data_IF_709386966217
#
_entry.id   IF_709386966217
#
_cell.length_a   1.000
_cell.length_b   1.000
_cell.length_c   1.000
_cell.angle_alpha   90.00
_cell.angle_beta   90.00
_cell.angle_gamma   90.00
#
_symmetry.space_group_name_H-M   'P 1'
#
loop_
_entity.id
_entity.type
_entity.pdbx_description
1 polymer ?
#
# COMPACT_ATOMS: atom_id res chain seq x y z
N UNK A 1 18.50 -16.02 26.14
CA UNK A 1 17.73 -14.76 26.50
C UNK A 1 17.19 -14.62 24.50
N UNK A 2 16.00 -14.44 24.38
CA UNK A 2 16.11 -13.77 23.27
C UNK A 2 16.12 -12.40 23.22
N UNK A 3 16.86 -11.93 22.12
CA UNK A 3 17.07 -10.23 22.59
C UNK A 3 15.14 -9.73 21.90
N UNK A 4 15.17 -8.81 22.61
CA UNK A 4 13.84 -7.83 22.40
C UNK A 4 13.91 -7.51 21.01
N UNK A 5 12.36 -7.64 20.27
CA UNK A 5 12.23 -7.54 18.87
C UNK A 5 12.17 -5.67 18.54
N UNK A 6 12.88 -5.25 18.05
CA UNK A 6 12.68 -3.67 17.61
C UNK A 6 11.81 -3.85 16.48
N UNK A 7 11.06 -3.04 16.02
CA UNK A 7 10.23 -3.04 14.90
C UNK A 7 10.21 -1.42 14.86
N UNK A 8 10.28 -1.25 13.70
CA UNK A 8 10.87 0.12 13.00
C UNK A 8 9.06 0.31 12.49
N UNK A 9 8.00 -0.34 12.11
CA UNK A 9 6.66 0.31 11.41
C UNK A 9 5.64 -1.15 12.00
N UNK A 10 4.78 0.01 12.49
CA UNK A 10 3.07 -0.92 13.14
C UNK A 10 2.07 -0.60 12.53
N UNK A 11 1.50 -1.54 11.77
CA UNK A 11 0.43 -1.14 10.89
C UNK A 11 -1.14 -1.79 11.12
N UNK A 12 -1.83 -1.01 11.55
CA UNK A 12 -3.08 -1.40 12.03
C UNK A 12 -4.43 -1.36 10.69
N UNK A 13 -4.58 -2.87 9.42
CA UNK A 13 -5.38 -2.62 9.18
C UNK A 13 -6.34 -3.85 8.34
N UNK A 14 -7.37 -3.89 7.86
CA UNK A 14 -8.09 -4.75 7.64
C UNK A 14 -9.61 -4.72 8.32
N UNK A 15 -10.78 -4.28 7.70
CA UNK A 15 -12.14 -3.56 8.70
C UNK A 15 -11.82 -2.97 8.86
N UNK A 16 -11.73 -2.26 10.29
CA UNK A 16 -12.16 -1.13 10.61
C UNK A 16 -11.57 -0.96 12.18
N UNK A 17 -10.45 -0.98 12.34
CA UNK A 17 -9.47 -0.61 13.94
C UNK A 17 -10.19 0.26 14.50
N UNK A 18 -10.61 1.57 14.01
CA UNK A 18 -11.65 2.74 14.91
C UNK A 18 -12.35 1.97 15.89
N UNK A 19 -13.10 0.52 15.94
CA UNK A 19 -14.38 -0.18 16.12
C UNK A 19 -13.97 -0.84 17.06
N UNK A 20 -12.16 -1.07 17.16
CA UNK A 20 -11.46 -2.06 18.29
C UNK A 20 -11.39 -1.44 19.69
N UNK A 21 -11.44 -1.85 20.91
CA UNK A 21 -10.69 -1.50 21.70
C UNK A 21 -9.29 -1.67 22.21
N UNK A 22 -8.64 -0.10 21.60
CA UNK A 22 -7.31 -0.20 21.94
C UNK A 22 -6.63 -0.30 23.06
N UNK A 23 -7.23 -0.55 24.09
CA UNK A 23 -6.92 0.03 25.46
C UNK A 23 -5.76 -1.11 25.91
N UNK A 24 -6.45 -2.36 25.59
CA UNK A 24 -5.67 -4.00 25.61
C UNK A 24 -4.27 -4.13 25.05
N UNK A 25 -4.47 -3.19 23.92
CA UNK A 25 -3.04 -3.17 22.97
C UNK A 25 -1.63 -2.03 23.68
N UNK A 26 -2.54 -1.26 24.53
CA UNK A 26 -1.53 -0.44 24.78
C UNK A 26 0.24 -0.47 26.23
N UNK A 27 -0.72 -1.76 26.38
CA UNK A 27 0.78 -2.02 27.26
C UNK A 27 1.66 -2.97 25.90
N UNK A 28 1.05 -3.52 25.34
CA UNK A 28 1.88 -4.60 24.11
C UNK A 28 2.49 -3.65 23.24
N UNK A 29 1.78 -2.64 23.02
CA UNK A 29 2.66 -1.99 21.71
C UNK A 29 3.64 -1.09 22.43
N UNK A 30 3.78 -0.53 23.91
CA UNK A 30 4.90 0.55 24.75
C UNK A 30 6.00 -0.67 24.71
N UNK A 31 5.62 -1.83 24.33
CA UNK A 31 6.76 -2.75 24.41
C UNK A 31 7.68 -3.28 23.22
N UNK A 32 7.06 -3.16 22.04
CA UNK A 32 7.26 -3.53 20.84
C UNK A 32 7.66 -2.47 20.01
N UNK A 33 7.39 -0.88 20.29
CA UNK A 33 7.61 0.16 19.83
C UNK A 33 8.66 1.14 20.53
N UNK A 34 10.29 1.49 19.57
CA UNK A 34 10.71 1.64 20.24
C UNK A 34 10.62 3.02 20.95
N UNK A 35 11.49 3.26 22.53
CA UNK A 35 10.86 4.60 23.05
C UNK A 35 10.90 5.92 21.90
N UNK A 36 10.32 6.97 22.74
CA UNK A 36 10.16 7.97 21.46
C UNK A 36 11.42 9.00 21.77
N UNK A 37 12.04 8.46 22.53
CA UNK A 37 13.95 9.08 22.67
C UNK A 37 15.00 8.21 21.43
N UNK A 38 14.21 7.09 20.84
CA UNK A 38 15.10 6.10 20.14
C UNK A 38 15.56 7.25 18.91
N UNK A 39 16.38 6.83 18.60
CA UNK A 39 16.90 7.68 17.14
C UNK A 39 16.20 6.99 15.97
N UNK A 40 15.59 6.17 15.85
CA UNK A 40 15.21 5.31 15.14
C UNK A 40 13.66 5.94 14.31
N UNK A 41 13.13 6.72 13.72
CA UNK A 41 11.80 7.07 13.67
C UNK A 41 11.30 5.23 13.44
N UNK A 42 9.94 5.63 13.91
CA UNK A 42 9.46 4.57 13.64
C UNK A 42 7.62 5.28 13.17
N UNK A 43 7.13 4.20 12.30
CA UNK A 43 5.73 4.69 11.37
C UNK A 43 4.66 3.70 12.05
N UNK A 44 3.62 4.41 13.04
CA UNK A 44 2.42 3.83 13.29
C UNK A 44 1.22 3.80 12.33
N UNK A 45 0.66 3.15 11.41
CA UNK A 45 -0.44 3.65 10.61
C UNK A 45 -1.56 2.55 10.83
N UNK A 46 -2.85 3.12 10.80
CA UNK A 46 -3.88 3.14 11.13
C UNK A 46 -4.81 3.59 10.26
N UNK A 47 -6.02 2.18 9.68
CA UNK A 47 -6.76 2.39 8.59
C UNK A 47 -7.90 3.09 9.21
N UNK A 48 -8.65 3.78 8.56
CA UNK A 48 -9.89 4.36 9.15
C UNK A 48 -11.01 4.50 8.05
N UNK A 49 -12.40 4.52 8.44
CA UNK A 49 -13.30 4.46 7.61
C UNK A 49 -13.98 5.42 8.66
N UNK A 50 -14.27 6.77 7.09
CA UNK A 50 -14.99 7.95 7.15
C UNK A 50 -15.74 8.17 8.16
N UNK A 51 -16.79 7.09 8.61
CA UNK A 51 -17.97 7.02 9.70
C UNK A 51 -16.84 6.81 11.05
N UNK A 52 -16.09 6.05 11.22
CA UNK A 52 -15.90 5.79 12.45
C UNK A 52 -14.41 6.60 12.77
N UNK A 53 -14.56 8.05 12.12
CA UNK A 53 -13.86 9.17 12.60
C UNK A 53 -14.20 10.18 13.54
N UNK A 54 -13.87 10.37 14.68
CA UNK A 54 -14.46 11.18 15.90
C UNK A 54 -13.67 11.63 16.52
N UNK A 55 -13.40 12.97 17.06
CA UNK A 55 -12.79 14.02 18.04
C UNK A 55 -11.59 13.03 18.92
N UNK A 56 -13.20 11.93 19.77
CA UNK A 56 -12.55 10.94 20.62
C UNK A 56 -11.44 9.90 20.59
N UNK A 57 -11.90 9.36 19.29
CA UNK A 57 -10.51 8.40 18.77
C UNK A 57 -10.03 8.36 17.88
N UNK A 58 -9.80 9.61 17.66
CA UNK A 58 -8.32 10.85 17.19
C UNK A 58 -7.37 10.82 18.44
N UNK A 59 -7.88 11.39 19.31
CA UNK A 59 -6.84 11.42 20.59
C UNK A 59 -6.71 10.87 21.15
N UNK A 60 -7.25 8.95 21.15
CA UNK A 60 -6.89 7.43 21.70
C UNK A 60 -5.46 7.57 20.44
N UNK A 61 -6.29 7.36 19.36
CA UNK A 61 -4.93 7.23 18.62
C UNK A 61 -3.94 7.49 18.59
N UNK A 62 -4.25 9.13 18.49
CA UNK A 62 -2.69 10.16 19.00
C UNK A 62 -2.10 9.41 20.38
N UNK A 63 -2.70 9.22 21.76
CA UNK A 63 -2.22 8.96 22.78
C UNK A 63 -1.54 7.61 22.59
N UNK A 64 -1.95 6.63 21.61
CA UNK A 64 -1.64 5.24 21.91
C UNK A 64 0.12 5.66 20.61
N UNK A 65 0.30 6.47 20.32
CA UNK A 65 1.71 7.00 19.54
C UNK A 65 1.28 6.68 17.78
N UNK A 66 0.00 6.70 17.71
CA UNK A 66 0.18 6.96 15.80
C UNK A 66 0.46 8.40 15.54
N UNK A 67 1.10 7.93 14.32
CA UNK A 67 1.46 9.00 13.36
C UNK A 67 1.49 8.72 12.14
N UNK A 68 0.31 8.17 11.77
CA UNK A 68 0.21 8.17 9.95
C UNK A 68 -1.24 7.22 10.03
N UNK A 69 -2.34 7.90 9.38
CA UNK A 69 -3.75 7.70 9.30
C UNK A 69 -3.45 7.07 7.31
N UNK A 70 -4.68 6.16 7.05
CA UNK A 70 -4.68 5.94 5.62
C UNK A 70 -6.71 5.51 6.37
N UNK A 71 -7.49 6.76 5.08
CA UNK A 71 -8.72 6.87 5.28
C UNK A 71 -8.99 6.47 3.90
N UNK A 72 -10.02 5.36 3.88
CA UNK A 72 -10.60 4.55 2.52
C UNK A 72 -11.79 5.55 2.41
N UNK A 73 -11.68 6.55 1.49
CA UNK A 73 -12.51 7.25 0.36
C UNK A 73 -13.14 6.25 -0.49
N UNK A 74 -12.48 5.60 -1.16
CA UNK A 74 -13.21 4.79 -1.99
C UNK A 74 -13.43 5.30 -3.14
N UNK A 75 -14.25 6.37 -3.28
CA UNK A 75 -14.58 6.73 -4.77
C UNK A 75 -14.95 8.25 -4.65
N UNK A 76 -14.96 9.59 -5.36
CA UNK A 76 -15.09 10.95 -5.35
C UNK A 76 -16.82 11.16 -5.55
N UNK A 77 -17.47 9.84 -6.06
CA UNK A 77 -19.07 10.07 -6.78
C UNK A 77 -19.93 9.29 -5.46
N UNK A 78 -20.86 9.95 -5.50
CA UNK A 78 -21.75 9.66 -4.33
C UNK A 78 -22.24 8.66 -4.96
N UNK A 79 -23.04 8.50 -6.38
CA UNK A 79 -23.77 7.09 -6.34
C UNK A 79 -23.15 5.88 -6.38
N UNK A 80 -21.46 6.00 -6.62
CA UNK A 80 -20.60 4.78 -6.41
C UNK A 80 -20.61 4.95 -4.85
N UNK A 81 -20.16 5.40 -4.46
CA UNK A 81 -20.51 5.07 -2.97
C UNK A 81 -21.71 4.61 -2.55
N UNK A 82 -22.58 5.09 -2.73
CA UNK A 82 -24.19 4.46 -2.43
C UNK A 82 -23.70 3.10 -2.79
N UNK A 83 -23.75 2.67 -4.07
CA UNK A 83 -24.14 1.13 -4.64
C UNK A 83 -22.35 0.06 -4.48
N UNK A 84 -21.63 1.39 -3.77
CA UNK A 84 -20.61 0.33 -2.60
C UNK A 84 -20.98 -0.11 -1.30
N UNK A 85 -22.30 -0.06 -0.86
CA UNK A 85 -22.66 0.65 0.16
C UNK A 85 -22.06 0.89 1.19
N UNK A 86 -21.24 1.86 1.06
CA UNK A 86 -20.57 2.64 2.39
C UNK A 86 -21.04 3.73 3.47
N UNK A 87 -22.14 4.07 3.23
CA UNK A 87 -23.00 4.64 3.95
C UNK A 87 -22.78 6.41 4.19
N UNK A 88 -21.61 6.69 3.30
CA UNK A 88 -21.07 7.96 3.32
C UNK A 88 -20.95 8.63 1.92
N UNK A 89 -21.32 9.82 1.95
CA UNK A 89 -20.60 11.14 1.00
C UNK A 89 -19.46 11.36 0.95
N UNK A 90 -19.06 11.77 -0.54
CA UNK A 90 -17.75 12.51 -0.87
C UNK A 90 -17.88 13.84 0.44
N UNK A 91 -18.47 14.43 0.67
CA UNK A 91 -19.17 15.80 1.54
C UNK A 91 -18.56 14.89 3.11
N UNK A 92 -19.21 13.68 3.94
CA UNK A 92 -19.03 13.33 5.13
C UNK A 92 -17.65 13.18 4.73
N UNK A 93 -16.97 12.43 4.37
CA UNK A 93 -15.31 11.71 3.75
C UNK A 93 -14.25 13.30 3.79
N UNK A 94 -14.74 14.27 2.99
CA UNK A 94 -14.30 15.33 3.01
C UNK A 94 -14.33 16.01 4.93
N UNK A 95 -14.72 16.19 5.29
CA UNK A 95 -15.13 16.25 7.04
C UNK A 95 -14.56 15.53 7.94
N UNK A 96 -14.48 14.20 7.63
CA UNK A 96 -13.86 13.33 8.79
C UNK A 96 -11.88 13.64 7.85
N UNK A 97 -11.62 13.67 6.94
CA UNK A 97 -10.78 14.00 6.32
C UNK A 97 -9.86 15.29 7.09
N UNK A 98 -10.89 16.20 7.06
CA UNK A 98 -10.15 18.10 7.56
C UNK A 98 -10.44 17.57 9.08
N UNK A 99 -10.96 16.45 9.55
CA UNK A 99 -10.97 16.20 10.92
C UNK A 99 -9.80 15.57 11.81
N UNK A 100 -9.16 14.42 10.51
CA UNK A 100 -8.18 13.95 10.94
C UNK A 100 -6.95 14.58 10.60
N UNK A 101 -7.21 15.93 9.57
CA UNK A 101 -5.65 16.41 9.74
C UNK A 101 -5.58 17.70 10.56
N UNK A 102 -6.53 17.73 11.45
CA UNK A 102 -6.23 18.75 12.84
C UNK A 102 -5.12 17.43 13.51
N UNK A 103 -5.00 16.58 13.76
CA UNK A 103 -4.50 15.80 14.86
C UNK A 103 -3.04 14.97 13.83
N UNK A 104 -3.02 14.81 12.51
CA UNK A 104 -2.51 13.69 12.18
C UNK A 104 -2.07 14.68 10.80
N UNK A 105 -0.61 15.18 10.78
CA UNK A 105 -0.19 15.62 9.50
C UNK A 105 0.06 14.59 8.38
N UNK A 106 0.87 13.19 8.65
CA UNK A 106 0.89 11.93 7.91
C UNK A 106 -0.48 11.28 7.60
N UNK A 107 -1.37 12.15 6.74
CA UNK A 107 -2.49 11.49 6.44
C UNK A 107 -2.51 10.98 4.66
N UNK A 108 -3.35 10.29 4.18
CA UNK A 108 -3.64 9.88 3.18
C UNK A 108 -4.85 9.36 2.88
N UNK A 109 -5.27 9.35 1.82
CA UNK A 109 -6.44 8.13 1.45
C UNK A 109 -6.21 6.91 0.47
N UNK A 110 -7.22 5.90 0.63
CA UNK A 110 -7.36 5.13 -0.65
C UNK A 110 -8.71 5.38 -1.49
N UNK A 111 -8.42 4.93 -2.89
CA UNK A 111 -8.86 4.98 -3.70
C UNK A 111 -9.07 4.19 -4.94
N UNK A 112 -10.42 3.57 -5.39
CA UNK A 112 -10.49 2.27 -6.26
C UNK A 112 -11.31 2.78 -7.25
N UNK A 113 -10.47 2.54 -8.26
CA UNK A 113 -10.61 3.03 -9.88
C UNK A 113 -11.03 1.80 -10.87
N UNK A 114 -11.61 1.83 -11.72
CA UNK A 114 -12.52 1.04 -12.75
C UNK A 114 -13.64 0.32 -11.84
N UNK A 115 -14.57 0.84 -11.06
CA UNK A 115 -15.73 1.24 -10.63
C UNK A 115 -17.00 1.21 -11.79
N UNK A 116 -18.06 0.44 -12.10
CA UNK A 116 -18.91 0.46 -13.16
C UNK A 116 -19.78 2.06 -12.82
N UNK A 117 -19.65 2.76 -13.87
CA UNK A 117 -20.45 3.94 -14.04
C UNK A 117 -19.24 5.06 -13.82
N UNK A 118 -18.36 4.69 -13.48
CA UNK A 118 -17.24 5.97 -12.92
C UNK A 118 -16.81 6.77 -13.98
N UNK A 119 -16.79 8.10 -13.88
CA UNK A 119 -16.35 9.01 -15.36
C UNK A 119 -14.89 8.78 -15.59
N UNK A 120 -14.20 8.95 -16.69
CA UNK A 120 -13.18 9.04 -16.87
C UNK A 120 -12.47 10.78 -17.20
N UNK A 121 -13.39 11.53 -16.69
CA UNK A 121 -12.83 12.96 -16.95
C UNK A 121 -12.38 13.64 -15.21
N UNK A 122 -11.93 14.63 -15.17
CA UNK A 122 -12.07 15.36 -13.70
C UNK A 122 -12.83 16.02 -13.49
N UNK A 123 -13.72 15.73 -12.90
CA UNK A 123 -14.97 16.22 -11.74
C UNK A 123 -14.41 17.58 -10.51
N UNK A 124 -15.56 18.21 -10.53
CA UNK A 124 -15.78 19.20 -9.40
C UNK A 124 -14.94 19.11 -8.40
N UNK A 125 -15.43 17.94 -7.75
CA UNK A 125 -14.61 17.05 -6.79
C UNK A 125 -13.51 16.92 -6.99
N UNK A 126 -12.85 16.03 -7.55
CA UNK A 126 -11.16 16.57 -8.35
C UNK A 126 -10.60 17.46 -7.18
N UNK A 127 -11.21 18.96 -7.89
CA UNK A 127 -10.70 20.67 -7.53
C UNK A 127 -10.66 20.51 -5.91
N UNK A 128 -11.69 19.89 -5.20
CA UNK A 128 -11.75 19.74 -3.64
C UNK A 128 -10.95 18.88 -3.38
N UNK A 129 -10.81 17.94 -3.76
CA UNK A 129 -9.65 17.13 -3.36
C UNK A 129 -8.35 17.66 -3.37
N UNK A 130 -8.35 18.45 -4.24
CA UNK A 130 -7.18 18.98 -4.45
C UNK A 130 -6.39 20.28 -3.33
N UNK A 131 -7.85 20.67 -2.57
CA UNK A 131 -7.59 21.71 -1.00
C UNK A 131 -7.25 20.53 0.08
N UNK A 132 -7.48 19.18 0.11
CA UNK A 132 -7.03 18.29 1.47
C UNK A 132 -6.20 18.08 1.96
N UNK A 133 -4.59 18.83 1.15
CA UNK A 133 -3.85 19.10 1.59
C UNK A 133 -3.31 17.13 1.83
N UNK A 134 -3.30 16.32 0.70
CA UNK A 134 -3.12 14.94 0.64
C UNK A 134 -1.57 14.90 0.93
N UNK A 135 -0.86 14.01 1.78
CA UNK A 135 0.71 13.34 2.02
C UNK A 135 0.60 12.10 1.40
N UNK A 136 -0.59 11.65 1.06
CA UNK A 136 -0.53 10.08 0.53
C UNK A 136 -1.64 9.70 0.13
N UNK A 137 -1.69 8.86 -1.41
CA UNK A 137 -2.77 8.40 -1.43
C UNK A 137 -2.68 7.15 -2.61
N UNK A 138 -3.40 5.84 -2.10
CA UNK A 138 -3.20 4.55 -2.84
C UNK A 138 -4.39 4.86 -3.54
N UNK A 139 -4.36 4.23 -4.82
CA UNK A 139 -4.65 3.58 -6.03
C UNK A 139 -4.92 2.42 -6.54
N UNK A 140 -6.42 2.11 -6.28
CA UNK A 140 -6.52 0.25 -6.40
C UNK A 140 -7.38 -0.25 -7.68
N UNK A 141 -6.88 -0.47 -8.91
CA UNK A 141 -7.72 -0.84 -9.63
C UNK A 141 -9.03 -2.45 -9.03
N UNK A 142 -10.29 -2.11 -9.24
CA UNK A 142 -11.32 -2.90 -8.58
C UNK A 142 -11.14 -4.15 -9.22
N UNK A 143 -11.17 -4.85 -8.12
CA UNK A 143 -11.03 -6.53 -8.22
C UNK A 143 -12.14 -7.23 -8.14
N UNK A 144 -13.03 -7.10 -9.20
CA UNK A 144 -14.54 -7.94 -9.28
C UNK A 144 -14.76 -9.15 -8.96
N UNK A 145 -14.00 -9.49 -7.62
CA UNK A 145 -14.78 -11.15 -6.85
C UNK A 145 -15.98 -10.79 -6.74
N UNK A 146 -16.48 -10.13 -6.64
CA UNK A 146 -18.45 -10.11 -6.54
C UNK A 146 -19.18 -10.60 -7.28
N UNK A 147 -18.25 -10.28 -8.58
CA UNK A 147 -18.74 -10.99 -9.74
C UNK A 147 -19.70 -9.30 -10.34
N UNK A 148 -19.64 -8.16 -9.79
CA UNK A 148 -20.29 -7.04 -10.81
C UNK A 148 -20.54 -7.31 -12.49
N UNK A 149 -21.69 -6.61 -12.50
CA UNK A 149 -22.02 -6.09 -14.17
C UNK A 149 -21.50 -4.71 -14.62
N UNK A 150 -21.45 -4.78 -15.74
CA UNK A 150 -20.80 -3.88 -16.48
C UNK A 150 -19.22 -3.22 -15.99
N UNK A 151 -18.40 -4.06 -15.16
CA UNK A 151 -16.89 -3.51 -15.33
C UNK A 151 -16.54 -2.91 -16.80
N UNK A 152 -16.10 -2.29 -16.23
CA UNK A 152 -15.01 -1.72 -17.74
C UNK A 152 -14.05 -2.52 -18.22
N UNK A 153 -13.69 -2.53 -19.22
CA UNK A 153 -12.79 -3.14 -20.14
C UNK A 153 -11.39 -2.70 -19.51
N UNK A 154 -10.31 -3.78 -19.64
CA UNK A 154 -8.67 -2.78 -19.11
C UNK A 154 -8.26 -1.52 -19.61
N UNK A 155 -8.37 -1.50 -20.64
CA UNK A 155 -8.00 -0.18 -21.51
C UNK A 155 -8.67 0.90 -21.04
N UNK A 156 -10.29 1.35 -20.07
CA UNK A 156 -10.77 1.88 -19.86
C UNK A 156 -9.96 2.50 -18.07
N UNK A 157 -9.82 1.04 -17.29
CA UNK A 157 -9.05 0.82 -16.17
C UNK A 157 -7.56 1.61 -16.32
N UNK A 158 -7.32 1.44 -17.18
CA UNK A 158 -5.94 2.10 -17.45
C UNK A 158 -5.89 3.53 -17.54
N UNK A 159 -6.58 3.68 -18.58
CA UNK A 159 -6.35 5.09 -18.81
C UNK A 159 -7.41 6.00 -17.50
N UNK A 160 -8.08 5.60 -16.50
CA UNK A 160 -8.42 5.63 -15.74
C UNK A 160 -7.59 6.22 -14.55
N UNK A 161 -6.46 4.96 -14.13
CA UNK A 161 -5.41 5.11 -13.48
C UNK A 161 -4.62 5.93 -13.78
N UNK A 162 -4.07 6.08 -15.53
CA UNK A 162 -3.18 7.61 -15.49
C UNK A 162 -3.84 9.28 -15.77
N UNK A 163 -4.94 9.22 -16.04
CA UNK A 163 -6.06 11.00 -15.42
C UNK A 163 -5.48 10.94 -13.50
N UNK A 164 -5.90 9.80 -13.35
CA UNK A 164 -5.50 9.98 -11.38
C UNK A 164 -4.20 10.32 -11.52
N UNK A 165 -3.20 9.71 -12.14
CA UNK A 165 -2.18 9.42 -11.44
C UNK A 165 -1.19 11.08 -12.02
N UNK A 166 -1.75 11.47 -13.29
CA UNK A 166 -1.24 12.85 -13.62
C UNK A 166 -1.89 13.79 -12.76
N UNK A 167 -3.46 13.39 -12.10
CA UNK A 167 -4.34 14.59 -11.24
C UNK A 167 -3.15 14.51 -9.95
N UNK A 168 -2.55 13.27 -9.26
CA UNK A 168 -2.04 13.33 -8.22
C UNK A 168 -0.41 13.94 -8.34
N UNK A 169 -0.10 14.15 -9.60
CA UNK A 169 1.10 14.29 -9.72
C UNK A 169 1.50 15.83 -9.65
N UNK A 170 0.29 16.27 -10.09
CA UNK A 170 -0.45 17.52 -10.12
C UNK A 170 -0.25 18.65 -8.89
N UNK A 171 -0.51 17.49 -7.56
CA UNK A 171 -0.58 17.50 -6.23
C UNK A 171 0.57 17.71 -5.81
N UNK A 172 1.88 17.39 -6.02
CA UNK A 172 3.11 16.73 -5.79
C UNK A 172 3.27 14.92 -5.28
N UNK A 173 2.12 14.88 -5.48
CA UNK A 173 2.29 13.42 -5.13
C UNK A 173 3.08 12.18 -6.39
N UNK A 174 3.97 11.89 -5.64
CA UNK A 174 4.99 10.70 -6.67
C UNK A 174 4.51 9.56 -6.50
N UNK A 175 4.47 8.37 -7.37
CA UNK A 175 4.19 7.38 -7.58
C UNK A 175 5.56 6.63 -6.98
N UNK A 176 5.87 5.97 -5.56
CA UNK A 176 6.68 5.39 -5.19
C UNK A 176 6.45 3.57 -5.45
N UNK A 177 5.28 3.49 -5.67
CA UNK A 177 5.41 1.74 -5.76
C UNK A 177 4.08 1.79 -6.92
N UNK A 178 3.48 0.61 -7.00
CA UNK A 178 2.45 0.35 -8.36
C UNK A 178 0.72 0.72 -7.73
N UNK A 179 1.06 0.91 -6.31
CA UNK A 179 -0.49 1.63 -6.45
C UNK A 179 -0.31 2.95 -5.07
N UNK A 180 0.61 3.16 -5.02
CA UNK A 180 1.04 4.35 -3.94
C UNK A 180 1.68 5.49 -4.38
N UNK A 181 0.87 6.60 -4.34
CA UNK A 181 1.88 8.01 -4.27
C UNK A 181 1.94 8.70 -2.84
N UNK A 182 2.79 9.71 -2.86
CA UNK A 182 3.20 10.38 -1.93
C UNK A 182 3.86 11.69 -1.97
N UNK A 183 3.55 12.86 -1.32
CA UNK A 183 4.23 13.62 -1.28
C UNK A 183 6.39 13.14 -0.64
N UNK A 184 7.29 13.92 -1.69
CA UNK A 184 8.49 12.80 -1.02
C UNK A 184 8.44 13.03 0.76
N UNK A 185 9.16 11.73 1.13
CA UNK A 185 9.09 11.68 2.44
C UNK A 185 8.31 11.26 3.40
N UNK A 186 7.26 11.48 2.78
CA UNK A 186 5.50 10.67 3.34
C UNK A 186 5.10 8.75 2.65
N UNK A 187 6.05 8.42 1.95
CA UNK A 187 5.85 7.34 1.74
C UNK A 187 5.72 6.18 2.77
N UNK A 188 4.88 5.64 2.69
CA UNK A 188 4.43 4.81 3.71
C UNK A 188 5.66 3.59 3.66
N UNK A 189 6.00 3.47 5.08
CA UNK A 189 7.61 2.89 5.47
C UNK A 189 7.12 1.37 5.68
N UNK A 190 5.90 1.07 5.80
CA UNK A 190 5.54 -0.17 5.93
C UNK A 190 5.51 -0.99 4.92
N UNK A 191 4.94 -0.26 3.73
CA UNK A 191 4.71 -1.34 2.36
C UNK A 191 5.80 -1.15 1.98
N UNK A 192 6.94 -0.19 1.91
CA UNK A 192 8.32 -0.10 1.12
C UNK A 192 8.69 -1.44 1.98
N UNK A 193 9.18 -1.61 3.45
CA UNK A 193 9.83 -2.91 4.09
C UNK A 193 9.06 -4.07 3.75
N UNK A 194 8.03 -3.82 3.64
CA UNK A 194 7.21 -5.43 2.50
C UNK A 194 7.74 -5.48 1.26
N UNK A 195 7.81 -4.47 0.43
CA UNK A 195 8.27 -4.45 -0.96
C UNK A 195 9.83 -4.76 -1.08
N UNK A 196 10.40 -4.24 -0.28
CA UNK A 196 12.02 -4.62 0.20
C UNK A 196 12.35 -5.73 0.60
N UNK A 197 11.03 -6.62 0.54
CA UNK A 197 11.49 -7.95 1.77
C UNK A 197 11.69 -8.26 2.75
N UNK A 198 12.03 -7.27 3.47
CA UNK A 198 12.13 -7.51 4.95
C UNK A 198 11.29 -8.42 5.78
N UNK A 199 11.41 -8.51 6.82
CA UNK A 199 11.13 -9.19 7.76
C UNK A 199 9.86 -8.81 8.29
N UNK A 200 8.73 -9.00 8.59
CA UNK A 200 7.61 -8.29 9.47
C UNK A 200 6.50 -9.59 9.91
N UNK A 201 6.23 -9.10 11.09
CA UNK A 201 4.75 -10.29 11.56
C UNK A 201 3.50 -10.14 11.23
N UNK A 202 2.87 -10.62 10.71
CA UNK A 202 1.32 -10.43 10.80
C UNK A 202 0.57 -11.28 12.14
N UNK A 203 -0.48 -10.08 12.67
CA UNK A 203 -1.25 -10.69 13.50
C UNK A 203 -2.54 -10.89 13.39
N UNK A 204 -3.14 -11.43 13.89
CA UNK A 204 -4.89 -12.01 13.10
C UNK A 204 -5.36 -12.64 11.67
N UNK A 205 -6.36 -12.65 11.66
CA UNK A 205 -7.28 -13.37 10.17
C UNK A 205 -6.70 -12.68 9.31
N UNK A 206 -6.28 -13.61 8.15
CA UNK A 206 -5.68 -13.02 6.89
C UNK A 206 -4.15 -12.26 6.71
N UNK A 207 -3.87 -12.02 7.94
CA UNK A 207 -2.89 -11.07 8.02
C UNK A 207 -1.15 -12.25 7.72
N UNK A 208 -0.24 -12.06 6.80
CA UNK A 208 0.53 -12.99 5.89
C UNK A 208 1.68 -12.23 7.16
N UNK A 209 2.70 -12.87 7.23
CA UNK A 209 4.10 -12.61 8.03
C UNK A 209 5.13 -13.41 7.20
N UNK A 210 6.57 -12.68 7.56
CA UNK A 210 7.76 -13.27 7.25
C UNK A 210 8.57 -13.32 7.82
N UNK A 211 9.32 -14.80 8.09
CA UNK A 211 10.51 -14.51 9.20
C UNK A 211 12.02 -15.05 8.62
N UNK A 212 12.57 -14.65 7.40
CA UNK A 212 13.55 -15.57 7.29
C UNK A 212 13.09 -16.03 5.94
N UNK A 213 12.89 -17.72 6.04
CA UNK A 213 12.33 -18.64 5.22
C UNK A 213 11.51 -18.70 5.37
N UNK A 214 10.83 -18.70 6.64
CA UNK A 214 9.10 -18.48 7.10
C UNK A 214 8.35 -17.73 6.66
N UNK A 215 6.86 -18.39 6.20
CA UNK A 215 5.51 -17.54 6.11
C UNK A 215 4.74 -18.26 6.88
N UNK A 216 3.83 -16.77 7.08
CA UNK A 216 2.84 -17.38 8.20
C UNK A 216 1.70 -16.83 7.86
N UNK A 217 0.50 -17.14 7.84
CA UNK A 217 -1.44 -17.00 7.72
C UNK A 217 -1.80 -16.79 8.85
N UNK A 218 -2.32 -15.78 9.62
CA UNK A 218 -3.19 -15.70 10.20
C UNK A 218 -4.68 -16.71 9.70
N UNK A 219 -4.83 -17.76 10.61
CA UNK A 219 -6.12 -18.30 9.85
C UNK A 219 -7.05 -17.51 11.73
N UNK A 220 -8.73 -18.33 11.45
CA UNK A 220 -9.47 -17.97 12.99
C UNK A 220 -9.31 -19.42 13.32
N UNK A 221 -8.28 -20.29 13.26
CA UNK A 221 -8.15 -21.11 14.37
C UNK A 221 -6.49 -21.21 14.68
N UNK A 222 -5.44 -20.06 14.40
CA UNK A 222 -4.26 -20.25 14.73
C UNK A 222 -3.24 -19.86 13.50
N UNK A 223 -2.43 -19.70 13.76
CA UNK A 223 -1.31 -19.74 12.46
C UNK A 223 -1.09 -20.38 11.27
N UNK A 224 -1.00 -20.85 10.61
CA UNK A 224 -0.69 -21.78 9.34
C UNK A 224 0.74 -21.24 9.11
N UNK A 225 1.76 -22.34 8.79
CA UNK A 225 3.33 -21.68 8.81
C UNK A 225 3.56 -22.47 7.69
N UNK A 226 4.41 -22.29 6.84
CA UNK A 226 5.21 -23.02 5.47
C UNK A 226 6.62 -22.44 5.51
N UNK A 227 7.61 -23.17 5.10
CA UNK A 227 8.95 -22.76 4.87
C UNK A 227 9.37 -23.10 3.03
N UNK A 228 10.21 -21.90 2.88
CA UNK A 228 10.43 -21.97 1.33
C UNK A 228 12.18 -21.78 1.10
N UNK A 229 12.36 -22.27 -0.04
CA UNK A 229 13.52 -23.02 -0.21
C UNK A 229 14.53 -21.36 0.06
N UNK A 230 15.77 -21.23 0.02
CA UNK A 230 16.33 -19.96 -0.10
C UNK A 230 16.98 -19.18 -1.64
N UNK A 231 16.47 -20.12 -2.36
CA UNK A 231 16.56 -19.55 -3.97
C UNK A 231 15.09 -18.70 -4.09
N UNK A 232 13.98 -19.73 -3.41
CA UNK A 232 12.77 -19.25 -3.94
C UNK A 232 12.39 -17.51 -3.10
N UNK A 233 13.11 -17.52 -1.72
CA UNK A 233 13.04 -16.51 -0.62
C UNK A 233 14.24 -15.25 -1.56
N UNK A 234 14.79 -15.54 -2.35
CA UNK A 234 15.81 -14.34 -2.87
C UNK A 234 15.21 -13.86 -4.25
N UNK A 235 14.17 -14.93 -5.05
CA UNK A 235 13.94 -14.34 -5.79
C UNK A 235 12.34 -13.87 -5.88
N UNK A 236 11.95 -14.35 -4.44
CA UNK A 236 10.55 -13.48 -4.28
C UNK A 236 11.25 -11.57 -3.73
N UNK A 237 12.48 -11.84 -2.91
CA UNK A 237 13.05 -10.47 -2.70
C UNK A 237 12.75 -9.83 -3.53
N UNK A 238 13.56 -10.37 -4.42
CA UNK A 238 13.94 -9.39 -5.72
C UNK A 238 13.01 -9.24 -6.68
N UNK A 239 11.59 -9.87 -7.23
CA UNK A 239 10.92 -9.94 -7.65
C UNK A 239 9.64 -8.80 -6.84
N UNK A 240 9.52 -8.32 -5.55
CA UNK A 240 8.81 -7.16 -4.94
C UNK A 240 9.92 -6.16 -4.74
N UNK A 241 10.74 -5.63 -5.10
CA UNK A 241 11.54 -4.56 -5.09
C UNK A 241 11.13 -4.23 -6.61
N UNK A 242 10.98 -5.01 -7.49
CA UNK A 242 10.88 -4.67 -9.04
C UNK A 242 8.96 -3.56 -9.15
N UNK A 243 8.08 -3.89 -8.32
CA UNK A 243 6.96 -2.98 -7.81
C UNK A 243 7.29 -1.66 -7.32
N UNK A 244 8.37 -1.05 -7.06
CA UNK A 244 9.10 0.14 -6.34
C UNK A 244 9.60 0.73 -7.56
N UNK A 245 9.63 2.19 -7.13
CA UNK A 245 10.90 2.74 -8.03
C UNK A 245 12.42 2.64 -7.85
N UNK A 246 12.58 1.88 -6.62
CA UNK A 246 14.19 1.56 -6.32
C UNK A 246 14.34 -0.08 -7.31
N UNK A 247 13.59 -0.51 -7.51
CA UNK A 247 14.05 -1.51 -8.55
C UNK A 247 14.34 -2.81 -7.84
N UNK A 248 14.26 -3.99 -9.01
CA UNK A 248 15.43 -4.97 -8.75
C UNK A 248 16.77 -4.80 -9.03
N UNK A 249 17.66 -4.96 -8.31
CA UNK A 249 19.30 -5.62 -7.81
C UNK A 249 19.25 -6.77 -8.26
N UNK A 250 19.94 -7.26 -9.62
CA UNK A 250 20.36 -8.28 -9.64
C UNK A 250 21.85 -8.78 -9.31
N UNK A 251 21.76 -8.12 -8.77
CA UNK A 251 23.58 -8.69 -7.99
C UNK A 251 23.52 -9.65 -7.19
N UNK A 252 22.76 -10.06 -6.26
CA UNK A 252 22.66 -11.38 -5.32
C UNK A 252 21.84 -12.31 -6.79
N UNK A 253 21.21 -12.58 -7.81
CA UNK A 253 20.87 -13.49 -8.34
C UNK A 253 21.53 -14.13 -9.37
N UNK A 254 22.70 -13.44 -9.74
CA UNK A 254 23.55 -14.07 -10.65
C UNK A 254 24.23 -15.19 -10.02
N UNK A 255 24.35 -15.33 -9.04
CA UNK A 255 24.80 -16.78 -8.43
C UNK A 255 23.71 -17.90 -8.88
N UNK A 256 22.35 -18.08 -9.14
CA UNK A 256 21.25 -18.48 -9.48
C UNK A 256 21.71 -19.48 -10.74
N UNK A 257 21.38 -20.71 -10.54
CA UNK A 257 21.61 -21.27 -12.30
C UNK A 257 20.20 -20.61 -13.14
N UNK A 258 19.78 -20.09 -12.44
CA UNK A 258 18.32 -19.34 -13.58
C UNK A 258 18.99 -18.08 -13.93
N UNK A 259 19.16 -17.71 -13.41
CA UNK A 259 19.89 -16.01 -13.66
C UNK A 259 19.73 -16.06 -15.07
N UNK A 260 20.33 -16.73 -16.13
CA UNK A 260 20.72 -16.23 -17.40
C UNK A 260 19.69 -16.44 -17.93
N UNK A 261 18.53 -16.74 -17.93
CA UNK A 261 16.89 -17.27 -18.55
C UNK A 261 16.57 -15.30 -17.61
N UNK A 262 16.08 -15.39 -16.26
CA UNK A 262 15.96 -14.49 -15.85
C UNK A 262 16.51 -12.99 -16.22
N UNK A 263 17.77 -12.83 -16.69
CA UNK A 263 18.69 -11.84 -17.46
C UNK A 263 17.70 -11.44 -18.32
N UNK A 264 17.44 -12.96 -19.45
CA UNK A 264 17.40 -12.42 -20.46
C UNK A 264 15.68 -12.14 -20.70
N UNK A 265 14.99 -12.27 -19.96
CA UNK A 265 13.91 -11.96 -19.68
C UNK A 265 13.59 -10.55 -19.46
N UNK A 266 14.35 -9.87 -18.64
CA UNK A 266 14.36 -8.53 -18.08
C UNK A 266 14.81 -7.69 -19.36
N UNK A 267 15.94 -8.07 -20.01
CA UNK A 267 16.33 -7.39 -20.90
C UNK A 267 15.34 -7.42 -22.07
N UNK A 268 14.64 -8.62 -22.63
CA UNK A 268 13.35 -8.53 -23.33
C UNK A 268 12.90 -6.95 -23.16
N UNK A 269 11.88 -7.02 -21.67
CA UNK A 269 11.30 -6.05 -21.20
C UNK A 269 11.78 -4.81 -21.30
N UNK A 270 13.21 -4.58 -20.98
CA UNK A 270 13.92 -3.08 -21.17
C UNK A 270 13.59 -2.65 -23.11
N UNK A 271 14.13 -4.12 -23.94
CA UNK A 271 13.97 -3.65 -25.36
C UNK A 271 12.48 -3.06 -25.50
N UNK A 272 11.63 -3.96 -25.01
CA UNK A 272 10.16 -3.73 -25.50
C UNK A 272 9.47 -1.62 -24.51
N UNK A 273 10.34 -1.44 -24.05
CA UNK A 273 10.04 -0.22 -23.32
C UNK A 273 9.22 -0.15 -21.89
N UNK A 274 9.03 -1.89 -21.31
CA UNK A 274 8.81 -1.70 -20.15
C UNK A 274 9.75 -1.93 -18.83
N UNK A 275 10.56 -1.77 -19.19
CA UNK A 275 11.66 -1.65 -18.31
C UNK A 275 12.74 -0.93 -18.43
N UNK A 276 13.55 0.26 -17.90
CA UNK A 276 15.06 1.07 -17.56
C UNK A 276 15.65 -0.25 -17.44
N UNK A 277 17.20 0.38 -17.51
CA UNK A 277 18.09 -0.73 -17.10
C UNK A 277 19.41 0.38 -16.85
N UNK A 278 19.86 0.18 -15.53
CA UNK A 278 21.28 1.22 -14.78
C UNK A 278 22.41 -0.22 -14.15
N UNK A 279 23.24 -0.44 -14.87
CA UNK A 279 23.95 -1.77 -14.81
C UNK A 279 22.79 -2.72 -14.37
N UNK A 280 23.20 -3.13 -13.17
CA UNK A 280 22.63 -4.38 -12.35
C UNK A 280 21.09 -4.50 -12.28
N UNK A 281 20.75 -2.52 -12.28
CA UNK A 281 19.19 -2.01 -11.65
C UNK A 281 18.18 -2.31 -12.59
N UNK A 282 17.20 -2.95 -12.88
CA UNK A 282 16.08 -2.66 -13.82
C UNK A 282 15.16 -2.10 -12.78
N UNK A 283 14.56 -1.19 -13.31
CA UNK A 283 13.37 -0.42 -12.88
C UNK A 283 11.93 -0.65 -13.94
N UNK A 284 10.86 -0.62 -13.39
CA UNK A 284 9.64 -0.70 -14.22
C UNK A 284 9.40 0.62 -14.66
N UNK A 285 9.36 1.06 -16.12
CA UNK A 285 8.67 2.26 -16.80
C UNK A 285 7.60 2.36 -16.49
N UNK A 286 6.65 3.90 -16.40
CA UNK A 286 5.48 3.93 -16.07
C UNK A 286 4.61 3.29 -16.74
N UNK A 287 4.82 2.88 -18.02
CA UNK A 287 3.97 1.86 -19.13
C UNK A 287 4.13 0.35 -18.00
N UNK A 288 5.98 0.00 -17.56
CA UNK A 288 5.75 -0.89 -17.01
C UNK A 288 5.38 -1.35 -15.70
N UNK A 289 4.63 -0.28 -15.32
CA UNK A 289 4.38 -0.33 -13.75
C UNK A 289 2.71 -0.91 -13.92
N UNK A 290 1.85 -0.68 -15.51
CA UNK A 290 0.60 -0.71 -15.28
C UNK A 290 0.50 -2.10 -15.42
N UNK A 291 1.91 -2.89 -16.45
CA UNK A 291 1.71 -4.86 -16.82
C UNK A 291 3.02 -5.09 -15.50
N UNK A 292 2.74 -4.63 -14.81
CA UNK A 292 3.57 -5.06 -13.51
C UNK A 292 3.87 -6.73 -13.32
N UNK A 293 2.20 -6.96 -12.96
CA UNK A 293 2.36 -8.53 -12.58
C UNK A 293 2.47 -9.43 -13.69
N UNK A 294 2.23 -9.33 -15.22
CA UNK A 294 2.17 -10.17 -16.44
C UNK A 294 3.91 -10.17 -16.52
N UNK A 295 4.84 -9.27 -16.51
CA UNK A 295 6.42 -9.34 -16.10
C UNK A 295 6.60 -10.28 -15.14
N UNK A 296 6.12 -10.04 -14.07
CA UNK A 296 6.42 -10.67 -12.82
C UNK A 296 6.47 -12.20 -12.97
N UNK A 297 4.76 -12.50 -13.89
CA UNK A 297 5.10 -13.97 -14.41
C UNK A 297 5.83 -14.67 -15.30
N UNK A 298 6.38 -13.79 -16.20
CA UNK A 298 7.40 -14.12 -17.30
C UNK A 298 8.73 -14.51 -16.40
N UNK A 299 8.83 -14.07 -14.95
CA UNK A 299 10.12 -13.90 -14.79
C UNK A 299 10.10 -15.66 -13.26
N UNK A 300 8.64 -15.58 -13.13
CA UNK A 300 8.64 -16.92 -12.16
C UNK A 300 9.08 -18.34 -12.94
#
# INVERSE_FOLDING_TARGET
>A
TSQPLNFSTVYFGGGSPALCDLAPLKDVLSSLIPHPSSLIPYEFTVELHPLDVTEAKLRELEDLGVNRISMGVQSLDDDILADMQRGYTFADAEAAFQMVKRYFDNAGIDLIVGYPGETTALTPRHARLAKWGLRHCSVYSLQNERGLKNVPDDETVMNRLDITARFLAELGLQRYEISNYAIPGYECRHNLAVWRGEDYIGLGEGACGRMGLKRTVGRKTGVEESEVTPEFDLKERAFFRLRTREGLDTTALQSLPSYPFLRATLDRNVVAGLLERDGLVYRLTERGMEVCDAILAELA
#
